data_IF_145854272462
#
_entry.id   IF_145854272462
#
_cell.length_a   1.000
_cell.length_b   1.000
_cell.length_c   1.000
_cell.angle_alpha   90.00
_cell.angle_beta   90.00
_cell.angle_gamma   90.00
#
_symmetry.space_group_name_H-M   'P 1'
#
loop_
_entity.id
_entity.type
_entity.pdbx_description
1 polymer ?
#
# COMPACT_ATOMS: atom_id res chain seq x y z
N UNK A 1 4.96 -4.12 -10.08
CA UNK A 1 5.93 -4.58 -9.08
C UNK A 1 5.96 -4.43 -8.06
N UNK A 2 5.82 -2.93 -7.21
CA UNK A 2 6.13 -2.54 -5.89
C UNK A 2 4.80 -3.21 -5.25
N UNK A 3 3.84 -2.71 -5.71
CA UNK A 3 2.76 -3.39 -5.38
C UNK A 3 2.25 -4.93 -5.00
N UNK A 4 2.81 -5.26 -5.71
CA UNK A 4 2.25 -7.04 -6.26
C UNK A 4 3.51 -7.57 -4.80
N UNK A 5 4.34 -7.10 -4.97
CA UNK A 5 5.38 -7.60 -3.52
C UNK A 5 5.11 -6.94 -2.22
N UNK A 6 4.51 -6.02 -2.13
CA UNK A 6 3.94 -5.74 -0.92
C UNK A 6 2.46 -6.35 -0.57
N UNK A 7 1.48 -7.01 -1.32
CA UNK A 7 0.69 -8.12 -0.79
C UNK A 7 1.27 -9.23 -0.86
N UNK A 8 2.10 -9.76 -1.54
CA UNK A 8 2.66 -10.90 -1.56
C UNK A 8 3.62 -10.99 0.46
N UNK A 9 3.85 -9.68 0.71
CA UNK A 9 4.41 -9.31 1.93
C UNK A 9 3.76 -9.22 3.02
N UNK A 10 2.39 -9.46 2.43
CA UNK A 10 1.03 -9.96 3.42
C UNK A 10 0.62 -8.73 3.87
N UNK A 11 1.17 -7.46 3.43
CA UNK A 11 0.30 -6.05 3.47
C UNK A 11 -1.50 -6.21 2.73
N UNK A 12 -2.46 -5.93 3.66
CA UNK A 12 -4.10 -6.39 3.23
C UNK A 12 -4.41 -5.13 2.86
N UNK A 13 -3.61 -3.85 2.89
CA UNK A 13 -4.28 -2.17 2.19
C UNK A 13 -2.86 -2.15 1.41
N UNK A 14 -2.75 -2.35 0.16
CA UNK A 14 -1.79 -1.29 -0.89
C UNK A 14 -2.38 -0.47 -1.33
N UNK A 15 -2.11 0.63 -1.29
CA UNK A 15 -1.27 2.29 -2.36
C UNK A 15 -0.55 2.71 -3.10
N UNK A 16 -0.26 3.08 -4.10
CA UNK A 16 0.55 3.62 -4.80
C UNK A 16 0.20 5.10 -5.64
N UNK A 17 0.59 5.87 -5.65
CA UNK A 17 1.40 7.29 -6.01
C UNK A 17 0.52 8.21 -5.61
N UNK A 18 0.14 7.92 -4.32
CA UNK A 18 -0.81 8.49 -3.35
C UNK A 18 0.45 9.64 -2.44
N UNK A 19 -0.36 11.03 -2.61
CA UNK A 19 0.38 12.09 -1.94
C UNK A 19 0.22 12.29 -0.65
N UNK A 20 0.64 12.60 0.64
CA UNK A 20 0.14 12.89 1.93
C UNK A 20 0.40 14.42 2.40
N UNK A 21 0.15 14.61 3.27
CA UNK A 21 -0.03 16.04 3.86
C UNK A 21 1.53 16.68 4.31
N UNK A 22 2.77 15.70 4.65
CA UNK A 22 3.25 16.17 4.36
C UNK A 22 4.68 16.73 2.89
N UNK A 23 3.83 16.09 1.93
CA UNK A 23 4.35 16.00 0.60
C UNK A 23 5.09 14.78 -0.01
N UNK A 24 5.38 14.24 0.58
CA UNK A 24 5.83 12.61 0.43
C UNK A 24 4.58 12.18 -0.50
N UNK A 25 5.21 11.18 -1.48
CA UNK A 25 4.42 10.76 -2.25
C UNK A 25 4.89 9.24 -2.82
N UNK A 26 4.84 8.31 -1.95
CA UNK A 26 5.56 7.48 -2.12
C UNK A 26 4.96 6.86 -3.73
N UNK A 27 5.75 5.77 -4.22
CA UNK A 27 5.62 4.66 -5.36
C UNK A 27 4.72 4.07 -5.05
N UNK A 28 4.93 3.22 -3.89
CA UNK A 28 4.23 2.60 -3.08
C UNK A 28 3.82 2.25 -1.48
N UNK A 29 3.06 2.02 -1.19
CA UNK A 29 2.95 1.68 0.49
C UNK A 29 2.07 0.87 0.87
N UNK A 30 2.79 -0.01 1.64
CA UNK A 30 1.23 -1.30 2.43
C UNK A 30 1.51 -1.78 3.78
N UNK A 31 0.10 -1.99 4.08
CA UNK A 31 -0.12 -2.05 5.90
C UNK A 31 -0.29 -3.45 6.00
N UNK A 32 0.60 -4.23 6.79
CA UNK A 32 0.31 -5.28 7.24
C UNK A 32 -0.71 -5.81 8.93
N UNK A 33 -1.37 -4.40 9.11
CA UNK A 33 -1.84 -4.60 10.65
C UNK A 33 -0.79 -3.71 11.71
N UNK A 34 -0.72 -4.01 13.03
CA UNK A 34 -0.38 -3.93 14.36
C UNK A 34 0.37 -2.46 14.00
N UNK A 35 0.05 -1.48 13.45
CA UNK A 35 0.93 -0.44 13.14
C UNK A 35 2.19 -0.45 12.45
N UNK A 36 1.96 -0.93 11.38
CA UNK A 36 3.21 -1.69 10.66
C UNK A 36 3.10 -1.43 9.15
N UNK A 37 3.58 -0.66 8.47
CA UNK A 37 3.78 -0.20 6.92
C UNK A 37 4.91 -0.48 6.35
N UNK A 38 4.98 -0.66 5.18
CA UNK A 38 6.35 -0.57 4.47
C UNK A 38 6.51 0.30 3.37
N UNK A 39 7.54 1.01 3.09
CA UNK A 39 6.87 2.24 1.61
C UNK A 39 8.39 1.75 1.00
N UNK A 40 7.72 1.62 -0.52
CA UNK A 40 8.82 1.24 -1.65
C UNK A 40 9.10 2.66 -2.72
N UNK A 41 10.40 3.27 -2.45
CA UNK A 41 10.53 4.12 -3.71
C UNK A 41 11.49 3.26 -4.82
N UNK A 42 10.39 3.49 -5.93
CA UNK A 42 11.14 2.72 -7.55
C UNK A 42 12.15 4.08 -7.91
N UNK A 43 13.34 2.87 -8.22
CA UNK A 43 14.66 4.44 -8.81
C UNK A 43 15.08 3.65 -10.01
N UNK A 44 14.76 4.24 -11.29
CA UNK A 44 15.27 3.87 -12.66
C UNK A 44 16.79 4.31 -12.93
N UNK A 45 17.02 5.36 -11.93
CA UNK A 45 18.55 5.65 -12.32
C UNK A 45 19.53 5.99 -11.44
N UNK A 46 20.45 6.09 -11.34
CA UNK A 46 21.67 6.11 -10.50
C UNK A 46 21.24 7.64 -9.45
N UNK A 47 20.78 8.61 -10.95
CA UNK A 47 20.81 9.92 -10.77
C UNK A 47 19.27 10.47 -9.77
N UNK A 48 18.09 9.48 -10.15
CA UNK A 48 16.95 9.69 -9.23
C UNK A 48 17.14 9.28 -7.82
N UNK A 49 17.99 7.89 -7.67
CA UNK A 49 18.76 7.72 -6.41
C UNK A 49 19.07 8.77 -5.43
N UNK A 50 20.00 9.45 -6.33
CA UNK A 50 20.95 10.06 -5.91
C UNK A 50 20.25 11.69 -5.16
N UNK A 51 19.57 12.03 -5.90
CA UNK A 51 18.38 13.48 -6.40
C UNK A 51 17.27 13.59 -4.97
N UNK A 52 17.14 11.95 -4.35
CA UNK A 52 16.34 11.88 -3.33
C UNK A 52 16.47 12.12 -1.80
N UNK A 53 17.71 11.99 -1.63
CA UNK A 53 18.34 12.49 -0.67
C UNK A 53 18.19 14.06 -0.04
N UNK A 54 17.89 14.97 -1.19
CA UNK A 54 17.50 15.88 -1.08
C UNK A 54 15.82 16.15 0.00
N UNK A 55 14.97 15.48 -0.47
CA UNK A 55 14.01 15.74 0.08
C UNK A 55 13.64 15.84 1.09
N UNK A 56 12.34 16.76 1.42
CA UNK A 56 12.62 16.95 3.09
C UNK A 56 12.14 15.94 4.05
N UNK A 57 11.34 14.62 3.59
CA UNK A 57 11.25 13.64 4.86
C UNK A 57 12.23 12.84 4.57
N UNK A 58 13.40 12.96 3.78
CA UNK A 58 14.67 12.29 3.87
C UNK A 58 15.57 12.66 5.21
N UNK A 59 14.94 14.70 5.14
CA UNK A 59 15.98 14.93 6.32
C UNK A 59 15.19 15.24 7.97
N UNK A 60 13.99 15.15 7.37
CA UNK A 60 13.25 14.77 8.82
C UNK A 60 12.24 13.47 8.81
N UNK A 61 13.07 12.47 9.70
CA UNK A 61 12.47 11.35 9.07
C UNK A 61 11.31 11.02 10.44
N UNK A 62 10.98 12.47 11.11
CA UNK A 62 9.08 12.14 12.29
C UNK A 62 8.48 12.35 11.16
N UNK A 63 8.95 12.90 10.35
CA UNK A 63 7.76 13.25 9.26
C UNK A 63 7.05 11.95 8.07
N UNK A 64 8.21 11.41 7.95
CA UNK A 64 8.82 10.71 6.54
C UNK A 64 6.95 9.26 7.07
N UNK A 65 6.60 8.57 5.87
CA UNK A 65 5.73 7.51 6.03
C UNK A 65 6.60 6.21 5.87
N UNK A 66 5.94 5.25 6.83
CA UNK A 66 6.63 3.88 6.45
C UNK A 66 7.55 3.23 8.06
N UNK A 67 7.30 2.00 8.38
CA UNK A 67 8.04 1.58 9.88
C UNK A 67 9.31 0.81 8.91
N UNK A 68 9.05 0.39 8.02
CA UNK A 68 9.93 -0.39 6.51
C UNK A 68 10.10 0.29 5.84
N UNK A 69 11.18 0.89 5.33
CA UNK A 69 11.39 1.60 3.78
C UNK A 69 12.52 0.83 2.87
N UNK A 70 12.31 0.72 1.61
CA UNK A 70 12.66 0.00 0.31
C UNK A 70 12.97 0.98 -0.71
N UNK A 71 14.44 0.43 -1.40
CA UNK A 71 14.58 0.97 -2.42
C UNK A 71 13.90 -0.15 -3.38
N UNK A 72 13.53 0.01 -4.87
CA UNK A 72 13.41 -1.04 -5.53
C UNK A 72 14.26 -0.30 -6.60
N UNK A 73 15.19 -1.44 -7.44
CA UNK A 73 15.81 -0.61 -8.59
C UNK A 73 16.29 -1.79 -9.27
N UNK A 74 16.49 -1.54 -10.76
CA UNK A 74 17.38 -2.62 -11.72
C UNK A 74 18.50 -3.24 -10.91
N UNK A 75 18.32 -4.40 -11.55
CA UNK A 75 19.44 -5.61 -11.15
C UNK A 75 20.77 -5.10 -10.99
N UNK A 76 21.73 -4.69 -9.97
CA UNK A 76 23.24 -4.68 -9.83
C UNK A 76 22.89 -2.79 -10.20
N UNK A 77 22.25 -1.90 -10.31
CA UNK A 77 22.52 -0.77 -10.19
C UNK A 77 22.75 0.33 -8.91
N UNK A 78 22.50 -0.44 -8.17
CA UNK A 78 22.53 0.06 -6.37
C UNK A 78 22.86 -1.18 -5.69
N UNK A 79 24.34 -0.68 -4.69
CA UNK A 79 24.55 -1.49 -3.51
C UNK A 79 24.20 -1.43 -2.55
N UNK A 80 24.47 -2.48 -1.80
CA UNK A 80 23.72 -2.70 -0.59
C UNK A 80 24.16 -1.80 0.84
N UNK A 81 25.37 -1.67 0.48
CA UNK A 81 26.33 -0.16 1.43
C UNK A 81 25.80 1.27 0.88
N UNK A 82 25.22 1.66 -0.17
CA UNK A 82 24.54 2.74 -0.89
C UNK A 82 23.44 3.18 0.03
N UNK A 83 22.72 1.82 0.42
CA UNK A 83 21.29 1.97 1.05
C UNK A 83 21.53 2.99 2.64
N UNK A 84 20.82 4.15 2.60
CA UNK A 84 20.33 4.68 3.97
C UNK A 84 20.31 3.79 4.91
N UNK A 85 20.52 4.34 6.31
CA UNK A 85 20.63 3.79 7.53
C UNK A 85 19.28 3.38 7.96
N UNK A 86 19.26 1.98 8.35
CA UNK A 86 17.51 1.86 8.20
C UNK A 86 17.13 1.18 6.94
N UNK A 87 17.63 1.26 5.72
CA UNK A 87 17.23 1.13 4.62
C UNK A 87 17.19 -0.28 3.94
N UNK A 88 15.70 -0.66 3.39
CA UNK A 88 16.37 -2.04 2.44
C UNK A 88 17.01 -2.16 1.00
N UNK A 89 17.20 -2.82 -0.16
CA UNK A 89 16.84 -2.76 -1.63
C UNK A 89 16.29 -4.14 -1.54
N UNK A 90 15.83 -3.66 -2.79
CA UNK A 90 14.96 -4.41 -3.48
C UNK A 90 15.59 -4.59 -5.01
N UNK A 91 15.86 -5.78 -5.65
CA UNK A 91 16.32 -5.91 -6.60
C UNK A 91 15.17 -6.40 -7.53
N UNK A 92 14.82 -5.81 -9.33
CA UNK A 92 14.12 -5.88 -10.16
C UNK A 92 15.02 -7.40 -10.83
N UNK A 93 13.79 -8.92 -10.69
CA UNK A 93 14.15 -9.73 -11.25
C UNK A 93 12.86 -9.96 -12.43
N UNK A 94 13.40 -10.02 -13.71
CA UNK A 94 11.84 -10.51 -14.45
C UNK A 94 10.80 -9.46 -14.00
N UNK A 95 9.85 -10.10 -13.55
CA UNK A 95 8.88 -9.67 -12.91
C UNK A 95 8.59 -9.58 -11.05
N UNK A 96 9.05 -9.88 -10.65
CA UNK A 96 9.38 -10.20 -9.18
C UNK A 96 10.26 -9.12 -9.00
N UNK A 97 10.45 -8.42 -7.52
CA UNK A 97 11.41 -8.21 -6.49
C UNK A 97 12.19 -9.03 -5.43
N UNK A 98 13.44 -8.95 -5.24
CA UNK A 98 14.07 -9.99 -4.89
C UNK A 98 14.89 -8.92 -3.68
N UNK A 99 14.76 -9.43 -2.51
CA UNK A 99 15.18 -8.73 -1.41
C UNK A 99 17.00 -8.67 -1.42
N UNK A 100 17.87 -7.94 -1.52
CA UNK A 100 18.81 -7.69 -1.35
C UNK A 100 19.62 -7.48 0.19
N UNK A 101 18.73 -6.42 0.65
CA UNK A 101 19.00 -5.85 2.09
C UNK A 101 18.03 -5.49 2.28
N UNK A 102 17.54 -6.39 3.53
CA UNK A 102 16.59 -5.79 4.65
C UNK A 102 16.70 -4.79 5.17
N UNK A 103 15.00 -4.18 5.05
CA UNK A 103 15.21 -2.81 5.89
C UNK A 103 15.20 -3.19 7.58
N UNK A 104 15.60 -2.19 8.38
CA UNK A 104 15.07 -2.15 9.63
C UNK A 104 13.84 -1.67 9.96
N UNK A 105 12.99 -2.49 10.72
CA UNK A 105 11.37 -1.73 11.27
C UNK A 105 12.34 -0.64 11.90
N UNK A 106 11.55 0.77 12.25
CA UNK A 106 11.71 1.66 13.19
C UNK A 106 10.37 2.00 13.52
N UNK A 107 10.18 2.51 14.82
CA UNK A 107 8.54 2.97 14.93
C UNK A 107 8.75 4.25 14.35
N UNK A 108 7.45 4.59 13.71
CA UNK A 108 7.29 6.22 13.15
C UNK A 108 7.45 7.32 14.74
N UNK A 109 7.44 8.31 14.30
CA UNK A 109 6.70 9.20 15.31
C UNK A 109 5.27 9.68 15.33
N UNK A 110 5.25 10.41 15.84
CA UNK A 110 3.65 11.00 16.28
C UNK A 110 3.28 11.50 14.53
N UNK A 111 3.49 12.35 14.06
CA UNK A 111 3.65 13.16 13.01
C UNK A 111 4.01 11.92 11.49
N UNK A 112 5.05 11.33 11.43
CA UNK A 112 4.60 10.48 10.40
C UNK A 112 3.15 9.17 10.52
N UNK A 113 2.96 9.22 11.91
CA UNK A 113 1.59 8.57 11.79
C UNK A 113 0.64 9.20 11.70
N UNK A 114 0.09 10.31 11.70
CA UNK A 114 -0.60 11.35 11.24
C UNK A 114 -0.43 11.42 9.47
N UNK A 115 0.72 12.08 9.04
CA UNK A 115 0.48 12.03 7.97
C UNK A 115 0.37 10.73 7.28
N UNK A 116 0.07 8.88 7.54
CA UNK A 116 -0.07 8.08 7.09
C UNK A 116 -2.13 7.99 7.27
N UNK A 117 -2.09 8.14 8.50
CA UNK A 117 -3.74 8.43 8.51
C UNK A 117 -4.36 9.68 7.57
N UNK A 118 -3.77 10.55 7.62
CA UNK A 118 -4.36 11.26 6.20
C UNK A 118 -4.35 10.93 5.13
N UNK A 119 -3.20 10.30 4.65
CA UNK A 119 -3.18 9.15 3.18
C UNK A 119 -4.09 8.84 3.22
N UNK A 120 -4.32 7.78 4.02
CA UNK A 120 -5.65 6.57 4.18
C UNK A 120 -6.94 7.09 4.26
N UNK A 121 -7.30 8.40 5.31
CA UNK A 121 -8.57 9.33 5.02
C UNK A 121 -8.62 9.60 3.87
N UNK A 122 -7.52 10.44 3.21
CA UNK A 122 -7.45 11.00 1.60
C UNK A 122 -7.76 10.10 0.56
N UNK A 123 -7.22 9.07 0.76
CA UNK A 123 -7.96 7.52 -0.17
C UNK A 123 -9.37 6.78 -0.17
N UNK A 124 -9.64 6.87 1.48
CA UNK A 124 -11.00 6.60 1.55
C UNK A 124 -11.92 7.71 0.86
N UNK A 125 -12.08 8.53 1.05
CA UNK A 125 -12.41 9.89 0.32
C UNK A 125 -12.54 10.09 -1.15
N UNK A 126 -11.87 9.33 -1.78
CA UNK A 126 -11.90 9.30 -3.18
C UNK A 126 -12.73 8.02 -3.72
N UNK A 127 -12.56 7.14 -2.41
CA UNK A 127 -13.18 6.06 -3.21
C UNK A 127 -14.98 6.51 -2.94
N UNK A 128 -15.02 6.71 -1.57
CA UNK A 128 -16.74 7.44 -1.60
C UNK A 128 -17.36 8.21 -2.56
N UNK A 129 -16.32 8.79 -2.69
CA UNK A 129 -16.74 10.21 -4.27
C UNK A 129 -16.63 9.39 -5.28
N UNK A 130 -16.29 8.02 -5.67
CA UNK A 130 -16.32 7.49 -6.75
C UNK A 130 -17.34 6.69 -6.97
N UNK A 131 -18.56 5.98 -5.61
CA UNK A 131 -18.83 5.24 -4.93
C UNK A 131 -20.76 5.95 -5.51
N UNK A 132 -20.74 6.88 -5.40
CA UNK A 132 -21.65 7.84 -5.60
C UNK A 132 -22.81 7.91 -6.34
N UNK A 133 -24.15 7.80 -6.11
CA UNK A 133 -24.65 7.38 -5.24
C UNK A 133 -24.49 5.95 -5.08
N UNK A 134 -24.33 5.56 -3.59
CA UNK A 134 -24.09 4.13 -3.79
C UNK A 134 -25.96 3.57 -2.95
N UNK A 135 -26.46 3.35 -3.78
CA UNK A 135 -27.80 2.01 -4.05
C UNK A 135 -27.62 0.95 -3.03
N UNK A 136 -27.87 0.24 -2.30
CA UNK A 136 -28.12 -0.75 -1.57
C UNK A 136 -28.15 -2.19 -2.81
N UNK A 137 -28.31 -1.79 -3.80
CA UNK A 137 -27.92 -2.45 -5.36
C UNK A 137 -26.26 -2.17 -5.67
N UNK A 138 -25.97 -1.52 -5.78
CA UNK A 138 -24.33 -0.96 -5.54
C UNK A 138 -23.62 -1.78 -5.12
N UNK A 139 -23.88 -1.66 -3.59
CA UNK A 139 -22.98 -2.37 -2.31
C UNK A 139 -23.18 -3.47 -2.70
N UNK A 140 -24.42 -4.39 -2.55
CA UNK A 140 -24.41 -5.75 -3.42
C UNK A 140 -23.34 -6.19 -4.46
N UNK A 141 -24.13 -5.64 -5.88
CA UNK A 141 -23.05 -5.87 -6.35
C UNK A 141 -21.46 -5.76 -6.62
N UNK A 142 -21.15 -4.87 -5.81
CA UNK A 142 -19.69 -4.82 -4.91
C UNK A 142 -19.15 -5.76 -4.09
N UNK A 143 -20.27 -6.17 -3.09
CA UNK A 143 -20.09 -7.29 -2.39
C UNK A 143 -19.98 -8.95 -3.14
N UNK A 144 -20.73 -8.95 -4.03
CA UNK A 144 -21.42 -9.87 -5.08
C UNK A 144 -19.62 -10.31 -6.00
N UNK A 145 -19.10 -9.14 -5.91
CA UNK A 145 -17.75 -9.17 -7.16
C UNK A 145 -16.91 -9.17 -6.44
N UNK A 146 -17.13 -8.68 -4.98
CA UNK A 146 -15.73 -8.85 -3.70
C UNK A 146 -15.61 -10.71 -3.37
N UNK A 147 -17.01 -11.13 -3.19
CA UNK A 147 -17.26 -12.54 -2.74
C UNK A 147 -16.71 -13.91 -4.27
N UNK A 148 -16.51 -13.19 -5.23
CA UNK A 148 -15.88 -14.01 -6.43
C UNK A 148 -14.47 -14.13 -6.14
N UNK A 149 -13.86 -13.39 -5.77
CA UNK A 149 -12.67 -12.78 -6.03
C UNK A 149 -12.12 -13.90 -4.70
N UNK A 150 -12.87 -14.17 -3.25
CA UNK A 150 -12.68 -14.57 -2.47
C UNK A 150 -13.05 -16.19 -3.01
N UNK A 151 -13.11 -16.69 -3.81
CA UNK A 151 -13.65 -17.98 -4.44
C UNK A 151 -15.09 -18.48 -4.11
N UNK A 152 -15.73 -17.52 -4.45
CA UNK A 152 -17.55 -17.69 -4.03
C UNK A 152 -17.88 -17.36 -2.85
N UNK A 153 -17.49 -17.90 -1.78
CA UNK A 153 -18.32 -18.00 -0.46
C UNK A 153 -18.30 -16.38 0.04
N UNK A 154 -19.71 -16.30 0.28
CA UNK A 154 -20.10 -15.45 0.79
C UNK A 154 -20.08 -15.12 2.46
N UNK A 155 -19.45 -14.17 3.28
CA UNK A 155 -18.80 -14.18 4.69
C UNK A 155 -20.55 -14.94 5.42
N UNK A 156 -20.15 -15.64 6.72
CA UNK A 156 -21.27 -16.16 7.19
C UNK A 156 -21.99 -15.37 7.80
N UNK A 157 -23.77 -15.37 7.56
CA UNK A 157 -24.69 -14.13 8.22
C UNK A 157 -24.97 -13.38 6.76
N UNK A 158 -24.65 -13.96 5.66
CA UNK A 158 -25.00 -13.12 4.49
C UNK A 158 -25.52 -14.05 3.29
N UNK A 159 -26.83 -13.87 3.49
CA UNK A 159 -27.89 -14.51 2.22
C UNK A 159 -27.84 -14.27 0.78
N UNK A 160 -27.63 -14.68 -0.08
CA UNK A 160 -27.75 -14.41 -1.27
C UNK A 160 -29.15 -13.81 -1.96
N UNK A 161 -29.13 -12.53 -2.50
CA UNK A 161 -30.45 -11.74 -2.89
C UNK A 161 -31.44 -13.10 -3.54
N UNK A 162 -30.88 -13.83 -4.42
CA UNK A 162 -31.44 -14.39 -5.29
C UNK A 162 -32.63 -15.43 -4.12
N UNK A 163 -32.24 -16.03 -2.77
CA UNK A 163 -32.71 -16.40 -2.06
C UNK A 163 -34.21 -15.97 -1.51
N UNK A 164 -34.57 -14.64 -1.28
CA UNK A 164 -35.36 -14.03 -0.36
C UNK A 164 -36.60 -13.80 -1.19
N UNK A 165 -36.77 -13.82 -3.38
CA UNK A 165 -38.06 -13.81 -3.69
C UNK A 165 -38.70 -14.94 -3.44
N UNK A 166 -37.96 -16.34 -3.25
CA UNK A 166 -39.10 -17.26 -3.35
C UNK A 166 -39.65 -17.87 -1.62
N UNK A 167 -39.57 -16.85 -0.77
CA UNK A 167 -40.01 -17.12 0.50
C UNK A 167 -41.70 -16.82 0.68
N UNK A 168 -41.72 -16.17 0.04
CA UNK A 168 -43.35 -14.96 0.07
C UNK A 168 -44.53 -15.81 -0.97
N UNK A 169 -44.36 -16.63 -1.53
CA UNK A 169 -45.08 -17.30 -2.98
C UNK A 169 -45.84 -18.67 -2.14
N UNK A 170 -46.31 -18.83 -0.81
CA UNK A 170 -46.65 -20.03 -0.14
C UNK A 170 -47.93 -19.41 1.12
#
# INVERSE_FOLDING_TARGET
MAEAWLRWSRCGIVLSEQGCSSGEMPDAIGWKGRNHSIVIECKISRGDFLADSSKPWRREPGIALGCERYYAAPKAMLKADEMPEGWGLLEVQGRDLKVVKRSQRKLRQPEGLMNEMNLLLASLRRVEVRIEPQRIGDFLKWKNRMASYNGGALPEGIVAPDQEENSHLV
#
